data_IF_045362144669
#
_entry.id   IF_045362144669
#
_cell.length_a   1.000
_cell.length_b   1.000
_cell.length_c   1.000
_cell.angle_alpha   90.00
_cell.angle_beta   90.00
_cell.angle_gamma   90.00
#
_symmetry.space_group_name_H-M   'P 1'
#
loop_
_entity.id
_entity.type
_entity.pdbx_description
1 polymer ?
#
# COMPACT_ATOMS: atom_id res chain seq x y z
N UNK A 1 1.60 -20.39 17.21
CA UNK A 1 2.39 -19.32 18.44
C UNK A 1 1.22 -18.17 18.40
N UNK A 2 0.96 -18.35 19.90
CA UNK A 2 0.04 -17.27 20.07
C UNK A 2 0.64 -16.22 20.53
N UNK A 3 0.30 -14.85 19.79
CA UNK A 3 0.94 -13.43 19.86
C UNK A 3 0.35 -13.32 21.06
N UNK A 4 1.39 -12.82 22.14
CA UNK A 4 0.84 -12.17 23.53
C UNK A 4 0.36 -10.75 23.01
N UNK A 5 -1.15 -10.86 24.07
CA UNK A 5 -1.57 -9.14 24.33
C UNK A 5 -0.46 -8.76 24.75
N UNK A 6 0.83 -8.19 24.43
CA UNK A 6 1.21 -6.77 24.83
C UNK A 6 0.30 -5.68 24.68
N UNK A 7 -0.46 -5.15 25.75
CA UNK A 7 -0.52 -3.52 25.73
C UNK A 7 -0.03 -2.75 24.70
N UNK A 8 0.18 -2.86 23.62
CA UNK A 8 0.77 -1.50 23.04
C UNK A 8 0.27 -0.02 23.48
N UNK A 9 1.42 0.38 24.26
CA UNK A 9 1.25 1.73 24.66
C UNK A 9 0.77 2.90 23.57
N UNK A 10 -0.21 2.86 22.71
CA UNK A 10 -0.74 3.66 21.98
C UNK A 10 -2.03 3.77 22.28
N UNK A 11 -2.28 5.43 21.44
CA UNK A 11 -3.61 6.28 21.57
C UNK A 11 -4.60 5.79 20.51
N UNK A 12 -3.69 5.54 19.23
CA UNK A 12 -4.36 4.97 18.25
C UNK A 12 -5.47 3.44 18.26
N UNK A 13 -6.82 3.98 18.17
CA UNK A 13 -7.23 2.21 18.26
C UNK A 13 -7.20 1.93 16.60
N UNK A 14 -6.84 0.70 16.19
CA UNK A 14 -6.73 0.13 15.05
C UNK A 14 -7.85 -0.32 14.56
N UNK A 15 -8.81 -0.16 14.78
CA UNK A 15 -10.10 -0.49 13.96
C UNK A 15 -10.83 0.59 13.64
N UNK A 16 -10.44 1.50 14.33
CA UNK A 16 -10.67 3.28 13.99
C UNK A 16 -9.96 3.85 12.51
N UNK A 17 -9.17 3.85 13.12
CA UNK A 17 -7.64 3.99 12.11
C UNK A 17 -7.73 2.60 10.47
N UNK A 18 -8.25 1.72 10.72
CA UNK A 18 -8.37 0.93 9.63
C UNK A 18 -9.93 1.48 8.53
N UNK A 19 -11.00 1.92 9.20
CA UNK A 19 -12.35 2.73 8.86
C UNK A 19 -12.06 3.77 8.27
N UNK A 20 -11.03 4.95 8.37
CA UNK A 20 -10.55 5.53 8.04
C UNK A 20 -9.69 5.66 6.93
N UNK A 21 -8.72 4.66 7.00
CA UNK A 21 -7.92 4.33 5.95
C UNK A 21 -8.76 3.89 4.80
N UNK A 22 -9.69 2.93 5.04
CA UNK A 22 -10.67 2.53 3.54
C UNK A 22 -10.86 3.89 3.25
N UNK A 23 -11.89 4.53 4.17
CA UNK A 23 -12.67 5.94 3.49
C UNK A 23 -11.91 6.92 2.58
N UNK A 24 -10.66 6.89 3.17
CA UNK A 24 -9.37 7.67 2.33
C UNK A 24 -8.99 7.04 1.41
N UNK A 25 -9.19 5.60 1.14
CA UNK A 25 -8.69 4.83 -0.04
C UNK A 25 -9.80 4.68 -1.07
N UNK A 26 -11.29 4.62 -0.64
CA UNK A 26 -12.12 4.62 -1.72
C UNK A 26 -12.47 5.85 -2.54
N UNK A 27 -12.24 7.08 -1.50
CA UNK A 27 -12.21 8.50 -2.06
C UNK A 27 -11.15 8.43 -3.09
N UNK A 28 -9.82 8.38 -2.62
CA UNK A 28 -8.08 8.46 -3.18
C UNK A 28 -8.99 7.79 -4.73
N UNK A 29 -8.91 6.61 -4.64
CA UNK A 29 -9.43 5.55 -5.68
C UNK A 29 -10.04 6.48 -6.59
N UNK A 30 -11.49 6.59 -6.45
CA UNK A 30 -12.19 7.64 -7.35
C UNK A 30 -12.16 8.83 -8.09
N UNK A 31 -11.58 9.51 -7.06
CA UNK A 31 -10.67 10.70 -7.72
C UNK A 31 -9.30 10.36 -8.94
N UNK A 32 -8.92 9.38 -8.51
CA UNK A 32 -7.96 9.00 -9.71
C UNK A 32 -8.70 8.50 -10.88
N UNK A 33 -9.39 7.46 -10.32
CA UNK A 33 -10.48 7.29 -11.88
C UNK A 33 -11.22 8.36 -12.13
N UNK A 34 -11.57 9.40 -11.86
CA UNK A 34 -11.96 10.86 -12.50
C UNK A 34 -11.02 11.06 -13.21
N UNK A 35 -9.64 11.24 -13.19
CA UNK A 35 -8.47 11.79 -13.63
C UNK A 35 -7.94 11.07 -15.00
N UNK A 36 -7.76 9.45 -14.72
CA UNK A 36 -7.14 8.72 -15.41
C UNK A 36 -7.93 7.72 -15.99
N UNK A 37 -9.11 7.26 -15.40
CA UNK A 37 -10.55 6.39 -15.98
C UNK A 37 -9.70 5.35 -16.07
N UNK A 38 -10.05 4.26 -17.25
CA UNK A 38 -9.38 3.17 -17.13
C UNK A 38 -8.13 2.68 -17.66
N UNK A 39 -7.31 3.61 -17.87
CA UNK A 39 -5.65 3.50 -17.96
C UNK A 39 -4.93 2.92 -16.80
N UNK A 40 -5.74 3.34 -15.49
CA UNK A 40 -4.82 2.98 -14.31
C UNK A 40 -4.84 1.22 -14.09
N UNK A 41 -3.64 0.67 -13.82
CA UNK A 41 -3.40 -0.59 -13.98
C UNK A 41 -3.27 -1.10 -12.58
N UNK A 42 -2.09 -0.11 -11.40
CA UNK A 42 -2.09 -0.61 -10.43
C UNK A 42 -2.37 0.53 -9.32
N UNK A 43 -2.57 -0.35 -7.87
CA UNK A 43 -2.91 1.28 -7.33
C UNK A 43 -2.29 0.14 -5.35
N UNK A 44 -1.87 1.20 -4.78
CA UNK A 44 -0.75 0.98 -3.42
C UNK A 44 -0.87 2.02 -2.84
N UNK A 45 -1.23 1.72 -1.12
CA UNK A 45 -1.03 2.41 -0.15
C UNK A 45 0.15 1.85 -0.01
N UNK A 46 1.45 3.20 -0.01
CA UNK A 46 2.42 3.36 0.38
C UNK A 46 2.64 4.28 2.04
N UNK A 47 3.17 3.48 3.09
CA UNK A 47 4.13 4.06 4.36
C UNK A 47 5.44 4.25 4.06
N UNK A 48 6.20 5.03 4.84
CA UNK A 48 7.75 4.95 4.92
C UNK A 48 7.84 4.12 6.10
N UNK A 49 9.12 3.68 6.60
CA UNK A 49 9.93 2.62 7.71
C UNK A 49 9.38 3.25 8.89
N UNK A 50 9.51 4.63 8.99
CA UNK A 50 9.01 5.51 10.23
C UNK A 50 7.41 5.09 10.39
N UNK A 51 6.66 4.32 9.77
CA UNK A 51 4.89 4.52 10.04
C UNK A 51 4.62 5.99 9.92
N UNK A 52 4.99 6.87 9.46
CA UNK A 52 4.76 8.32 9.94
C UNK A 52 3.42 8.54 9.17
N UNK A 53 3.39 7.66 7.63
CA UNK A 53 2.59 8.14 6.47
C UNK A 53 1.62 7.45 6.06
N UNK A 54 0.68 7.31 5.40
CA UNK A 54 0.30 7.00 4.67
C UNK A 54 -0.31 7.29 3.20
N UNK A 55 0.06 6.94 2.09
CA UNK A 55 0.04 7.66 0.89
C UNK A 55 -0.28 6.96 -0.27
N UNK A 56 -1.97 7.21 -0.85
CA UNK A 56 -2.31 6.56 -2.19
C UNK A 56 -0.91 6.80 -3.38
N UNK A 57 -0.45 5.67 -3.98
CA UNK A 57 -0.28 5.76 -5.32
C UNK A 57 -1.00 4.96 -6.44
N UNK A 58 -0.73 5.48 -8.03
CA UNK A 58 -1.57 4.98 -8.76
C UNK A 58 -0.14 4.31 -9.94
N UNK A 59 -0.24 3.65 -10.69
CA UNK A 59 0.50 3.33 -11.77
C UNK A 59 -0.61 3.36 -13.02
N UNK A 60 -0.28 3.83 -14.50
CA UNK A 60 -1.12 3.56 -15.73
C UNK A 60 -0.87 2.42 -16.38
N UNK A 61 -1.15 2.10 -17.38
CA UNK A 61 -0.74 1.38 -18.31
C UNK A 61 -0.27 1.90 -19.56
N UNK A 62 -0.37 3.45 -19.64
CA UNK A 62 0.11 4.22 -20.51
C UNK A 62 2.19 4.39 -20.22
N UNK A 63 1.99 4.76 -18.33
CA UNK A 63 3.31 5.07 -17.98
C UNK A 63 3.95 3.86 -17.99
N UNK A 64 2.92 2.67 -17.37
CA UNK A 64 4.13 1.75 -17.52
C UNK A 64 4.93 1.07 -18.90
N UNK A 65 4.24 0.75 -20.12
CA UNK A 65 4.48 0.44 -21.01
C UNK A 65 5.52 1.29 -21.45
N UNK A 66 5.27 3.01 -21.13
CA UNK A 66 6.39 3.83 -21.35
C UNK A 66 7.83 3.46 -21.02
N UNK A 67 7.97 3.76 -19.37
CA UNK A 67 9.30 3.37 -18.96
C UNK A 67 9.62 2.07 -19.04
N UNK A 68 8.87 0.99 -19.29
CA UNK A 68 9.44 -0.67 -19.48
C UNK A 68 10.65 -0.39 -21.14
N UNK A 69 9.48 0.18 -22.21
CA UNK A 69 10.37 0.43 -23.52
C UNK A 69 11.46 1.32 -23.49
N UNK A 70 11.56 2.33 -22.63
CA UNK A 70 12.75 3.29 -22.65
C UNK A 70 13.96 2.58 -21.59
N UNK A 71 13.78 2.07 -20.49
CA UNK A 71 14.05 1.32 -19.50
C UNK A 71 14.08 -0.03 -19.46
N UNK A 72 14.51 -1.38 -20.62
CA UNK A 72 14.19 -3.10 -20.68
C UNK A 72 14.60 -3.59 -19.64
N UNK A 73 16.24 -2.92 -19.24
CA UNK A 73 16.61 -3.87 -17.53
C UNK A 73 15.95 -3.51 -16.60
N UNK A 74 14.67 -2.41 -16.44
CA UNK A 74 14.25 -2.06 -14.84
C UNK A 74 12.86 -2.75 -15.08
N UNK A 75 12.21 -3.51 -15.97
CA UNK A 75 10.61 -3.71 -16.41
C UNK A 75 9.90 -4.25 -14.88
N UNK A 76 10.71 -4.87 -14.26
CA UNK A 76 9.77 -5.32 -12.96
C UNK A 76 9.53 -4.14 -11.85
N UNK A 77 10.96 -3.40 -12.12
CA UNK A 77 10.98 -2.08 -10.47
C UNK A 77 9.93 -1.25 -11.50
N UNK A 78 9.60 -0.63 -12.83
CA UNK A 78 8.19 -0.42 -12.79
C UNK A 78 7.27 -0.94 -12.84
N UNK A 79 7.07 -2.04 -12.37
CA UNK A 79 5.61 -3.37 -12.60
C UNK A 79 5.27 -2.90 -10.34
N UNK A 80 6.46 -3.29 -9.84
CA UNK A 80 6.34 -3.43 -8.03
C UNK A 80 6.93 -2.50 -7.65
N UNK A 81 7.63 -1.51 -8.29
CA UNK A 81 8.02 -0.32 -6.86
C UNK A 81 6.99 0.91 -7.38
N UNK A 82 6.15 1.60 -6.26
CA UNK A 82 5.82 2.19 -5.79
C UNK A 82 6.10 3.33 -6.34
N UNK A 83 7.23 3.72 -6.04
CA UNK A 83 7.97 4.92 -6.37
C UNK A 83 8.09 5.20 -7.46
N UNK A 84 8.34 4.36 -8.26
CA UNK A 84 8.41 4.33 -9.92
C UNK A 84 7.11 4.76 -10.45
N UNK A 85 5.86 4.63 -10.01
CA UNK A 85 4.60 4.57 -10.83
C UNK A 85 4.43 5.86 -10.90
N UNK A 86 3.72 6.08 -11.81
CA UNK A 86 2.86 7.45 -12.13
C UNK A 86 3.13 8.66 -11.68
N UNK A 87 2.23 8.42 -10.44
CA UNK A 87 1.87 9.20 -9.25
C UNK A 87 1.55 8.92 -8.12
N UNK A 88 1.79 9.73 -7.03
CA UNK A 88 1.05 10.07 -6.00
C UNK A 88 -0.35 10.57 -5.82
N UNK A 89 -1.10 10.28 -4.61
CA UNK A 89 -2.44 11.02 -4.19
C UNK A 89 -3.76 11.23 -4.60
N UNK A 90 -4.70 12.18 -3.82
CA UNK A 90 -6.03 11.83 -3.77
C UNK A 90 -6.78 11.16 -2.31
N UNK A 91 -7.67 12.03 -2.06
CA UNK A 91 -8.16 11.93 -0.74
C UNK A 91 -7.37 12.53 0.19
N UNK A 92 -6.22 13.76 -0.29
CA UNK A 92 -5.45 14.50 0.32
C UNK A 92 -5.71 14.91 1.81
N UNK A 93 -7.09 15.28 1.67
CA UNK A 93 -7.17 15.86 3.21
C UNK A 93 -7.57 14.69 4.57
N UNK A 94 -8.23 13.80 3.86
CA UNK A 94 -8.01 12.72 4.46
C UNK A 94 -6.89 11.25 5.22
N UNK A 95 -6.26 11.66 3.79
CA UNK A 95 -4.30 10.80 4.50
C UNK A 95 -3.28 11.82 4.91
N UNK A 96 -3.95 12.96 4.77
CA UNK A 96 -2.65 13.96 5.68
C UNK A 96 -3.81 13.89 7.40
N UNK A 97 -4.86 14.19 7.78
CA UNK A 97 -5.40 14.06 8.84
C UNK A 97 -4.78 12.43 9.31
N UNK A 98 -4.84 11.46 8.50
CA UNK A 98 -4.56 10.53 8.98
C UNK A 98 -3.11 10.13 9.13
N UNK A 99 -1.92 10.67 8.47
CA UNK A 99 -0.18 10.80 8.33
C UNK A 99 -0.24 11.94 9.65
N UNK A 100 -1.08 13.09 10.38
CA UNK A 100 -0.82 13.95 11.17
C UNK A 100 -1.04 13.29 12.44
N UNK A 101 -2.04 12.16 12.44
CA UNK A 101 -2.43 11.49 13.76
C UNK A 101 -1.14 10.42 14.15
N UNK A 102 -0.76 9.67 12.85
CA UNK A 102 0.44 8.70 13.10
C UNK A 102 1.64 9.64 13.91
N UNK A 103 2.40 10.67 12.93
CA UNK A 103 3.05 11.25 13.73
C UNK A 103 3.33 11.80 15.01
N UNK A 104 2.02 12.69 15.64
CA UNK A 104 1.61 12.86 16.76
C UNK A 104 1.76 11.55 17.79
N UNK A 105 1.66 10.50 17.44
CA UNK A 105 2.03 9.53 18.02
C UNK A 105 2.69 7.91 18.23
N UNK A 106 3.45 8.49 17.21
CA UNK A 106 5.51 8.19 17.23
C UNK A 106 6.14 9.02 17.72
N UNK A 107 5.71 10.22 18.02
CA UNK A 107 6.48 11.23 19.17
C UNK A 107 6.40 10.67 20.78
N UNK A 108 5.83 9.86 21.00
CA UNK A 108 5.51 9.10 22.34
C UNK A 108 6.44 8.11 22.73
N UNK A 109 7.55 8.75 23.59
CA UNK A 109 8.60 7.72 23.76
C UNK A 109 8.44 6.89 24.48
N UNK A 110 7.21 6.45 25.36
CA UNK A 110 6.70 5.02 25.49
C UNK A 110 5.79 4.02 24.77
N UNK A 111 6.10 4.43 23.02
CA UNK A 111 5.15 3.94 22.23
C UNK A 111 6.22 2.24 22.07
N UNK A 112 5.48 1.45 22.09
CA UNK A 112 6.06 0.51 21.34
C UNK A 112 6.55 0.42 20.09
N UNK A 113 7.19 0.81 19.34
CA UNK A 113 7.27 1.49 17.82
C UNK A 113 7.42 0.07 17.06
N UNK A 114 7.90 -0.94 17.20
CA UNK A 114 8.05 -2.05 16.45
C UNK A 114 6.60 -2.53 16.29
N UNK A 115 5.65 -2.84 17.39
CA UNK A 115 4.29 -3.57 17.44
C UNK A 115 3.55 -2.21 16.98
N UNK A 116 3.30 -0.76 16.87
CA UNK A 116 3.10 -0.23 15.99
C UNK A 116 2.97 -0.02 14.71
N UNK A 117 4.03 -0.05 14.20
CA UNK A 117 4.31 -0.12 12.84
C UNK A 117 3.91 -1.24 11.94
N UNK A 118 3.73 -2.40 13.04
CA UNK A 118 3.43 -3.66 12.49
C UNK A 118 1.90 -3.57 11.87
N UNK A 119 1.22 -3.23 13.09
CA UNK A 119 -0.15 -2.98 13.15
C UNK A 119 -0.57 -1.96 11.97
N UNK A 120 0.18 -1.00 11.64
CA UNK A 120 -0.23 0.00 10.48
C UNK A 120 0.29 -0.73 9.05
N UNK A 121 1.03 -1.44 9.04
CA UNK A 121 1.55 -1.83 7.66
C UNK A 121 0.45 -3.07 8.07
N UNK A 122 0.07 -3.93 8.93
CA UNK A 122 -0.82 -5.26 8.48
C UNK A 122 -2.18 -4.41 8.36
N UNK A 123 -2.41 -3.27 8.85
CA UNK A 123 -4.17 -2.21 8.60
C UNK A 123 -4.21 -2.05 7.58
N UNK A 124 -3.13 -1.54 6.55
CA UNK A 124 -3.28 -0.83 5.43
C UNK A 124 -3.25 -2.19 4.55
N UNK A 125 -2.56 -3.22 4.52
CA UNK A 125 -2.89 -4.63 3.85
C UNK A 125 -4.66 -5.08 4.05
N UNK A 126 -4.87 -4.88 5.26
CA UNK A 126 -6.34 -5.50 5.38
C UNK A 126 -7.39 -4.74 5.12
N UNK A 127 -7.28 -3.32 4.79
CA UNK A 127 -7.90 -2.49 3.95
C UNK A 127 -8.15 -2.99 2.30
N UNK A 128 -6.84 -2.71 1.89
CA UNK A 128 -6.93 -3.41 0.26
C UNK A 128 -7.51 -4.74 0.16
N UNK A 129 -6.79 -5.41 1.06
CA UNK A 129 -7.51 -6.67 0.92
C UNK A 129 -9.18 -7.25 1.51
N UNK A 130 -9.87 -6.19 2.08
CA UNK A 130 -11.50 -6.02 2.41
C UNK A 130 -11.72 -5.35 1.28
N UNK A 131 -10.95 -4.32 0.29
CA UNK A 131 -11.80 -3.48 -0.95
C UNK A 131 -11.50 -4.51 -2.02
N UNK A 132 -10.43 -5.40 -1.57
CA UNK A 132 -10.45 -6.70 -3.12
C UNK A 132 -11.55 -7.99 -2.92
N UNK A 133 -11.94 -8.07 -1.63
CA UNK A 133 -13.12 -9.15 -1.29
C UNK A 133 -13.77 -8.88 -1.54
N UNK A 134 -14.81 -7.22 -1.89
CA UNK A 134 -15.61 -6.16 -2.25
C UNK A 134 -16.12 -6.16 -3.69
N UNK A 135 -15.19 -6.75 -4.37
CA UNK A 135 -15.00 -6.09 -5.74
C UNK A 135 -14.73 -4.78 -6.18
N UNK A 136 -13.90 -3.81 -5.18
CA UNK A 136 -14.08 -2.45 -5.21
C UNK A 136 -13.57 -2.12 -6.81
N UNK A 137 -12.56 -2.12 -6.73
CA UNK A 137 -11.62 -1.82 -7.74
C UNK A 137 -12.03 -2.28 -9.08
N UNK A 138 -12.49 -3.70 -9.46
CA UNK A 138 -13.14 -4.09 -10.53
C UNK A 138 -14.63 -3.71 -10.99
N UNK A 139 -15.50 -3.72 -9.77
CA UNK A 139 -16.69 -2.97 -10.21
C UNK A 139 -16.84 -1.13 -10.75
N UNK A 140 -15.04 -0.37 -10.23
CA UNK A 140 -15.58 0.76 -11.07
C UNK A 140 -14.62 0.82 -12.46
N UNK A 141 -13.44 -0.01 -12.40
CA UNK A 141 -12.52 -0.35 -13.83
C UNK A 141 -13.42 -1.20 -14.69
N UNK A 142 -14.34 -2.13 -14.35
CA UNK A 142 -14.82 -3.29 -15.19
C UNK A 142 -13.34 -4.07 -15.78
N UNK A 143 -11.89 -4.56 -14.91
CA UNK A 143 -11.08 -5.19 -14.82
C UNK A 143 -10.38 -5.08 -13.54
N UNK A 144 -9.25 -5.88 -13.48
CA UNK A 144 -8.62 -6.17 -12.08
C UNK A 144 -7.13 -5.71 -12.38
N UNK A 145 -6.74 -4.70 -11.30
CA UNK A 145 -5.69 -4.05 -11.10
C UNK A 145 -4.30 -4.57 -10.04
N UNK A 146 -3.06 -4.70 -10.13
CA UNK A 146 -2.34 -4.81 -9.36
C UNK A 146 -2.49 -4.03 -8.14
N UNK A 147 -2.60 -4.96 -7.08
CA UNK A 147 -2.79 -4.33 -5.39
C UNK A 147 -1.32 -4.75 -4.88
N UNK A 148 -0.65 -3.15 -4.39
CA UNK A 148 0.85 -3.83 -3.61
C UNK A 148 0.46 -2.51 -2.58
N UNK A 149 0.67 -3.29 -1.12
CA UNK A 149 1.26 -2.17 0.26
C UNK A 149 2.57 -2.17 0.57
N UNK A 150 3.24 -0.94 0.19
CA UNK A 150 4.61 -0.81 -0.05
C UNK A 150 5.42 -0.23 1.28
N UNK A 151 6.44 -0.22 0.80
CA UNK A 151 7.24 0.57 2.09
C UNK A 151 8.08 1.27 1.18
N UNK A 152 8.46 2.23 1.90
CA UNK A 152 9.73 3.16 0.99
C UNK A 152 10.87 3.40 2.41
N UNK A 153 11.60 2.87 1.67
CA UNK A 153 13.42 3.00 1.88
C UNK A 153 13.14 1.89 3.21
N UNK A 154 12.81 0.37 2.89
CA UNK A 154 12.36 -0.24 3.80
C UNK A 154 13.56 -1.23 4.28
N UNK A 155 14.08 -1.42 5.66
CA UNK A 155 14.27 -2.46 6.38
C UNK A 155 13.49 -3.59 6.94
N UNK A 156 12.18 -3.68 6.38
CA UNK A 156 10.99 -4.82 6.53
C UNK A 156 11.32 -6.18 5.64
N UNK A 157 11.42 -7.49 6.36
CA UNK A 157 11.70 -8.84 5.59
C UNK A 157 10.98 -8.68 4.25
N UNK A 158 12.09 -9.33 3.35
CA UNK A 158 11.35 -9.69 2.02
C UNK A 158 10.36 -10.71 1.82
N UNK A 159 9.85 -11.33 3.65
CA UNK A 159 8.94 -12.64 3.64
C UNK A 159 7.96 -12.08 3.77
N UNK A 160 7.43 -11.13 4.58
CA UNK A 160 6.44 -9.86 4.73
C UNK A 160 6.01 -9.19 3.86
N UNK A 161 6.90 -8.77 2.84
CA UNK A 161 6.32 -8.05 1.69
C UNK A 161 5.83 -9.09 0.86
N UNK A 162 6.60 -10.20 0.42
CA UNK A 162 5.94 -11.02 -0.17
C UNK A 162 4.33 -11.90 0.35
N UNK A 163 4.30 -11.93 1.15
CA UNK A 163 3.34 -12.12 1.57
C UNK A 163 2.08 -11.40 1.30
N UNK A 164 2.52 -10.07 1.81
CA UNK A 164 1.35 -8.81 1.55
C UNK A 164 0.76 -9.38 0.25
N UNK A 165 1.79 -9.34 -0.23
CA UNK A 165 1.56 -9.09 -2.16
C UNK A 165 0.63 -10.49 -2.89
N UNK A 166 0.85 -11.66 -1.81
CA UNK A 166 0.52 -13.19 -2.09
C UNK A 166 -1.39 -12.80 -1.64
N UNK A 167 -1.54 -11.76 -0.39
CA UNK A 167 -2.83 -11.91 -0.48
C UNK A 167 -3.98 -11.01 -1.04
N UNK A 168 -2.77 -9.72 -1.61
CA UNK A 168 -3.39 -8.71 -2.35
C UNK A 168 -3.80 -8.61 -3.92
N UNK A 169 -3.08 -10.23 -4.45
CA UNK A 169 -3.14 -10.39 -5.95
C UNK A 169 -3.10 -11.88 -5.96
N UNK A 170 -3.44 -12.32 -7.46
CA UNK A 170 -3.64 -13.69 -7.66
C UNK A 170 -2.51 -14.42 -7.46
N UNK A 171 -2.07 -15.98 -7.68
CA UNK A 171 -1.09 -16.49 -7.20
C UNK A 171 -0.25 -16.50 -8.44
N UNK A 172 -0.46 -15.62 -9.33
CA UNK A 172 0.71 -15.69 -10.71
C UNK A 172 1.48 -14.63 -10.01
N UNK A 173 0.63 -13.36 -10.18
CA UNK A 173 1.10 -12.32 -9.55
C UNK A 173 2.24 -12.15 -8.41
N UNK A 174 1.52 -12.72 -7.04
CA UNK A 174 2.23 -13.32 -6.01
C UNK A 174 3.74 -13.80 -6.07
N UNK A 175 3.32 -15.03 -7.17
CA UNK A 175 5.11 -15.41 -7.22
C UNK A 175 5.70 -14.67 -8.98
N UNK A 176 5.61 -14.10 -9.45
CA UNK A 176 5.94 -12.76 -10.08
C UNK A 176 6.89 -12.02 -8.67
N UNK A 177 5.98 -11.45 -8.20
CA UNK A 177 7.01 -10.49 -7.17
C UNK A 177 7.81 -11.14 -6.51
N UNK A 178 7.55 -12.64 -5.57
CA UNK A 178 8.25 -13.57 -5.29
C UNK A 178 9.46 -13.26 -6.28
N UNK A 179 9.78 -13.88 -7.16
CA UNK A 179 10.85 -13.55 -8.20
C UNK A 179 11.45 -12.49 -8.03
N UNK A 180 11.09 -11.25 -8.40
CA UNK A 180 11.75 -10.13 -8.78
C UNK A 180 11.99 -9.73 -7.02
N UNK A 181 11.82 -10.30 -5.80
CA UNK A 181 12.38 -10.09 -4.86
C UNK A 181 13.47 -10.85 -4.35
N UNK A 182 13.26 -11.94 -5.02
CA UNK A 182 14.72 -12.75 -4.79
C UNK A 182 15.94 -12.44 -5.82
N UNK A 183 15.49 -11.71 -6.95
CA UNK A 183 16.65 -11.21 -7.90
C UNK A 183 17.25 -9.57 -7.18
N UNK A 184 16.63 -8.94 -6.72
CA UNK A 184 16.81 -7.59 -6.34
C UNK A 184 17.03 -7.44 -4.93
N UNK A 185 16.42 -8.30 -4.07
CA UNK A 185 17.00 -7.96 -2.83
C UNK A 185 17.67 -9.23 -1.76
#
# INVERSE_FOLDING_TARGET
>A
MLISNTNMNTTINFEELKNEIEIATRIAFKENVERYGKDICAFSLVSDDGAMTVVPYINTTSHLVKMQSENPENIESYEFESAEWFTSGGANTEFNAICKTLCDEIDNDDLDFEAFRNSLFETCTQVLEQLLKENFFHKILSKDILLMFSISDTSESKENLVQWTKRLNTINEGKRFEYYMNDNY
#
